data_IF_011199582549
#
_entry.id   IF_011199582549
#
_cell.length_a   1.000
_cell.length_b   1.000
_cell.length_c   1.000
_cell.angle_alpha   90.00
_cell.angle_beta   90.00
_cell.angle_gamma   90.00
#
_symmetry.space_group_name_H-M   'P 1'
#
loop_
_entity.id
_entity.type
_entity.pdbx_description
1 polymer ?
#
# COMPACT_ATOMS: atom_id res chain seq x y z
N UNK A 1 -11.04 -47.61 10.20
CA UNK A 1 -11.76 -47.11 9.70
C UNK A 1 -11.89 -45.18 9.83
N UNK A 2 -11.36 -44.68 8.40
CA UNK A 2 -11.38 -43.26 8.57
C UNK A 2 -12.16 -42.74 9.00
N UNK A 3 -12.75 -42.19 10.23
CA UNK A 3 -13.88 -41.17 9.86
C UNK A 3 -13.83 -40.42 9.34
N UNK A 4 -14.03 -39.82 8.06
CA UNK A 4 -14.09 -38.90 7.24
C UNK A 4 -14.80 -37.56 7.96
N UNK A 5 -14.37 -36.98 8.78
CA UNK A 5 -14.90 -35.29 9.13
C UNK A 5 -15.40 -34.78 8.49
N UNK A 6 -16.69 -34.98 7.57
CA UNK A 6 -17.45 -34.25 7.05
C UNK A 6 -18.14 -33.35 7.71
N UNK A 7 -17.24 -32.08 7.88
CA UNK A 7 -17.97 -31.03 7.94
C UNK A 7 -19.12 -30.32 6.91
N UNK A 8 -20.25 -30.58 7.23
CA UNK A 8 -21.63 -30.46 6.67
C UNK A 8 -21.66 -28.59 7.09
N UNK A 9 -21.60 -27.96 6.07
CA UNK A 9 -21.86 -26.76 5.86
C UNK A 9 -22.96 -26.20 6.83
N UNK A 10 -24.05 -26.99 7.02
CA UNK A 10 -25.42 -26.51 8.27
C UNK A 10 -24.67 -26.22 9.49
N UNK A 11 -23.73 -27.18 9.62
CA UNK A 11 -22.94 -27.24 11.18
C UNK A 11 -22.23 -25.71 11.17
N UNK A 12 -21.51 -26.30 9.95
CA UNK A 12 -20.74 -24.61 10.05
C UNK A 12 -21.38 -23.71 10.25
N UNK A 13 -22.55 -23.24 9.51
CA UNK A 13 -23.57 -21.82 10.00
C UNK A 13 -24.51 -21.76 10.95
N UNK A 14 -24.30 -23.19 11.58
CA UNK A 14 -25.34 -23.28 13.15
C UNK A 14 -24.01 -22.69 14.19
N UNK A 15 -22.76 -23.03 14.25
CA UNK A 15 -21.87 -22.29 14.56
C UNK A 15 -21.46 -20.69 14.91
N UNK A 16 -21.86 -20.27 13.86
CA UNK A 16 -21.99 -18.77 13.37
C UNK A 16 -22.70 -18.14 13.96
N UNK A 17 -24.43 -18.37 13.43
CA UNK A 17 -25.20 -18.37 14.19
C UNK A 17 -25.73 -18.24 15.91
N UNK A 18 -24.94 -19.12 16.99
CA UNK A 18 -25.03 -19.38 17.83
C UNK A 18 -23.87 -18.39 18.60
N UNK A 19 -22.75 -18.17 17.69
CA UNK A 19 -21.85 -17.72 18.07
C UNK A 19 -21.45 -15.61 17.93
N UNK A 20 -22.94 -15.71 17.30
CA UNK A 20 -22.79 -14.23 16.26
C UNK A 20 -22.68 -12.85 17.32
N UNK A 21 -22.80 -12.87 18.14
CA UNK A 21 -22.95 -11.71 19.08
C UNK A 21 -21.46 -11.59 19.63
N UNK A 22 -20.74 -12.97 19.81
CA UNK A 22 -18.98 -12.63 19.75
C UNK A 22 -18.14 -12.18 19.01
N UNK A 23 -18.93 -13.13 17.84
CA UNK A 23 -18.21 -12.17 16.39
C UNK A 23 -18.24 -10.81 16.16
N UNK A 24 -19.68 -10.57 16.68
CA UNK A 24 -19.68 -8.68 16.16
C UNK A 24 -18.87 -8.47 16.89
N UNK A 25 -19.02 -8.61 18.52
CA UNK A 25 -18.06 -7.93 19.29
C UNK A 25 -16.85 -7.41 18.75
N UNK A 26 -16.15 -8.69 18.87
CA UNK A 26 -14.39 -8.75 18.50
C UNK A 26 -14.00 -7.99 17.23
N UNK A 27 -14.95 -8.38 16.62
CA UNK A 27 -14.91 -7.63 14.92
C UNK A 27 -15.28 -6.23 14.94
N UNK A 28 -16.13 -5.40 15.88
CA UNK A 28 -15.94 -4.05 16.15
C UNK A 28 -15.24 -3.74 17.02
N UNK A 29 -14.30 -4.32 17.69
CA UNK A 29 -13.39 -4.00 18.50
C UNK A 29 -12.02 -3.70 17.47
N UNK A 30 -11.48 -4.73 17.23
CA UNK A 30 -10.42 -4.75 16.26
C UNK A 30 -11.25 -3.64 14.85
N UNK A 31 -12.00 -3.02 14.44
CA UNK A 31 -12.21 -2.04 13.98
C UNK A 31 -12.15 -0.67 14.61
N UNK A 32 -12.46 -0.18 15.66
CA UNK A 32 -12.31 0.87 16.56
C UNK A 32 -10.87 1.05 16.73
N UNK A 33 -10.27 -0.26 17.16
CA UNK A 33 -8.70 -0.21 17.57
C UNK A 33 -8.46 0.34 15.85
N UNK A 34 -7.98 -0.13 14.82
CA UNK A 34 -7.86 0.38 13.78
C UNK A 34 -8.43 1.50 13.31
N UNK A 35 -9.66 2.06 13.47
CA UNK A 35 -9.79 3.61 12.94
C UNK A 35 -8.78 4.19 14.13
N UNK A 36 -8.99 3.98 15.19
CA UNK A 36 -7.78 4.93 16.70
C UNK A 36 -6.73 5.42 16.12
N UNK A 37 -6.06 4.17 15.75
CA UNK A 37 -4.94 3.71 14.75
C UNK A 37 -4.65 5.21 13.49
N UNK A 38 -5.50 4.78 13.02
CA UNK A 38 -5.68 5.90 11.59
C UNK A 38 -5.76 6.84 11.64
N UNK A 39 -6.93 7.06 12.66
CA UNK A 39 -7.37 8.63 12.99
C UNK A 39 -6.32 9.73 13.97
N UNK A 40 -5.62 8.36 15.03
CA UNK A 40 -5.06 9.23 16.06
C UNK A 40 -3.41 9.20 16.10
N UNK A 41 -2.92 8.19 15.44
CA UNK A 41 -1.45 7.73 15.66
C UNK A 41 -0.35 7.98 14.66
N UNK A 42 -1.03 7.22 13.55
CA UNK A 42 -0.59 7.59 11.88
C UNK A 42 -0.87 9.18 11.23
N UNK A 43 0.37 9.92 11.35
CA UNK A 43 0.12 11.15 11.07
C UNK A 43 -0.09 11.32 9.29
N UNK A 44 -1.28 12.22 8.91
CA UNK A 44 -1.01 12.36 7.17
C UNK A 44 0.21 12.24 6.93
N UNK A 45 0.57 11.66 5.59
CA UNK A 45 1.55 11.62 4.53
C UNK A 45 1.15 12.13 3.43
N UNK A 46 1.65 13.28 3.27
CA UNK A 46 1.49 13.99 1.15
C UNK A 46 2.86 13.77 0.65
N UNK A 47 2.20 13.07 -0.39
CA UNK A 47 3.14 12.82 -1.71
C UNK A 47 3.01 13.93 -2.71
N UNK A 48 3.99 14.17 -2.73
CA UNK A 48 4.67 15.30 -4.43
C UNK A 48 5.09 14.49 -5.30
N UNK A 49 4.89 15.24 -6.17
CA UNK A 49 5.31 14.24 -7.83
C UNK A 49 5.42 15.83 -8.53
N UNK A 50 6.78 15.03 -9.10
CA UNK A 50 7.17 16.11 -10.59
C UNK A 50 7.15 15.11 -11.75
N UNK A 51 7.31 15.33 -12.86
CA UNK A 51 7.76 14.72 -13.94
C UNK A 51 8.32 15.63 -14.76
N UNK A 52 9.09 15.08 -15.00
CA UNK A 52 10.58 15.50 -16.24
C UNK A 52 10.48 14.73 -17.15
N UNK A 53 10.88 15.19 -18.55
CA UNK A 53 10.26 14.86 -20.34
C UNK A 53 11.76 14.54 -20.39
N UNK A 54 12.17 13.50 -21.06
CA UNK A 54 13.69 13.48 -21.69
C UNK A 54 13.85 13.40 -23.11
N UNK A 55 13.82 14.48 -23.87
CA UNK A 55 14.41 14.48 -25.41
C UNK A 55 15.83 14.21 -25.51
N UNK A 56 16.06 13.88 -27.16
CA UNK A 56 17.50 14.40 -27.39
C UNK A 56 17.25 15.41 -29.08
N UNK A 57 17.91 16.72 -28.41
CA UNK A 57 17.67 17.13 -29.63
C UNK A 57 18.26 16.73 -31.09
N UNK A 58 17.65 16.53 -31.83
CA UNK A 58 18.50 15.87 -33.30
C UNK A 58 18.67 17.26 -33.96
N UNK A 59 20.19 16.74 -33.79
CA UNK A 59 21.05 17.81 -34.71
C UNK A 59 20.30 17.48 -36.18
N UNK A 60 19.99 18.46 -36.84
CA UNK A 60 18.97 18.35 -37.83
C UNK A 60 19.89 17.68 -39.17
N UNK A 61 20.90 16.96 -38.99
CA UNK A 61 22.02 16.92 -40.52
C UNK A 61 22.31 15.32 -40.64
N UNK A 62 21.60 14.46 -39.69
CA UNK A 62 21.65 12.82 -40.24
C UNK A 62 20.22 12.33 -40.49
N UNK A 63 19.51 12.42 -41.76
CA UNK A 63 18.67 11.83 -42.29
C UNK A 63 18.39 10.20 -42.17
N UNK A 64 19.46 9.47 -41.69
CA UNK A 64 19.73 7.82 -41.71
C UNK A 64 18.82 7.32 -40.21
N UNK A 65 17.08 6.71 -40.27
CA UNK A 65 16.50 6.16 -39.38
C UNK A 65 17.02 4.61 -39.27
N UNK A 66 17.16 4.92 -37.93
CA UNK A 66 16.37 2.92 -37.31
C UNK A 66 15.78 3.21 -36.36
N UNK A 67 14.53 3.40 -36.51
CA UNK A 67 13.84 3.55 -35.54
C UNK A 67 14.35 2.51 -34.35
N UNK A 68 14.34 1.62 -34.07
CA UNK A 68 13.99 0.43 -33.13
C UNK A 68 15.26 0.45 -32.47
N UNK A 69 16.14 0.97 -32.88
CA UNK A 69 17.64 0.98 -31.79
C UNK A 69 17.19 2.45 -30.99
N UNK A 70 16.40 3.18 -31.54
CA UNK A 70 16.25 4.88 -30.78
C UNK A 70 15.67 4.74 -29.40
N UNK A 71 14.47 3.59 -29.67
CA UNK A 71 13.08 3.50 -28.53
C UNK A 71 14.10 2.69 -27.42
N UNK A 72 14.82 1.78 -27.69
CA UNK A 72 15.88 0.81 -26.65
C UNK A 72 17.02 2.14 -26.20
N UNK A 73 17.41 2.97 -26.86
CA UNK A 73 18.33 4.32 -26.63
C UNK A 73 17.45 4.62 -25.57
N UNK A 74 16.52 5.43 -25.64
CA UNK A 74 15.78 6.50 -25.01
C UNK A 74 15.54 5.65 -23.82
N UNK A 75 14.75 4.58 -23.66
CA UNK A 75 14.38 3.33 -22.29
C UNK A 75 15.83 3.36 -21.51
N UNK A 76 17.19 3.48 -22.29
CA UNK A 76 18.71 3.42 -21.55
C UNK A 76 18.69 5.18 -21.01
N UNK A 77 18.41 5.88 -21.55
CA UNK A 77 18.35 6.95 -21.22
C UNK A 77 17.59 7.49 -20.12
N UNK A 78 16.17 7.02 -19.87
CA UNK A 78 16.10 7.36 -18.55
C UNK A 78 16.01 6.60 -17.58
N UNK A 79 16.52 5.73 -17.53
CA UNK A 79 17.34 4.89 -16.66
C UNK A 79 18.86 5.40 -16.44
N UNK A 80 19.53 6.10 -16.96
CA UNK A 80 20.85 7.01 -16.56
C UNK A 80 20.37 7.81 -16.34
N UNK A 81 19.10 8.88 -16.36
CA UNK A 81 19.23 9.76 -15.77
C UNK A 81 18.15 9.94 -14.47
N UNK A 82 17.89 8.32 -14.77
CA UNK A 82 17.36 8.16 -12.74
C UNK A 82 18.29 7.98 -11.74
N UNK A 83 19.34 7.49 -12.23
CA UNK A 83 20.96 7.24 -11.76
C UNK A 83 21.60 8.54 -11.10
N UNK A 84 21.18 9.36 -12.61
CA UNK A 84 21.63 10.81 -12.09
C UNK A 84 20.86 11.57 -10.97
N UNK A 85 19.33 11.59 -11.37
CA UNK A 85 18.29 11.79 -10.03
C UNK A 85 18.86 11.35 -8.75
N UNK A 86 19.10 10.13 -8.64
CA UNK A 86 19.27 9.02 -7.33
C UNK A 86 21.32 9.44 -6.71
N UNK A 87 21.65 10.31 -7.99
CA UNK A 87 23.17 10.42 -7.22
C UNK A 87 23.14 11.00 -6.32
N UNK A 88 24.46 10.87 -5.45
CA UNK A 88 25.21 11.19 -4.25
C UNK A 88 25.28 12.90 -4.21
N UNK A 89 25.74 13.24 -5.93
CA UNK A 89 26.26 14.27 -6.06
C UNK A 89 24.94 15.46 -5.98
N UNK A 90 23.85 15.13 -6.71
CA UNK A 90 22.92 15.97 -6.66
C UNK A 90 21.94 16.01 -5.21
N UNK A 91 22.40 15.02 -4.44
CA UNK A 91 21.67 15.01 -3.17
C UNK A 91 22.57 15.91 -2.23
N UNK A 92 23.94 15.87 -2.52
CA UNK A 92 24.72 17.00 -1.56
C UNK A 92 24.28 18.57 -2.62
N UNK A 93 24.46 18.53 -3.58
CA UNK A 93 24.03 19.73 -3.93
C UNK A 93 22.47 20.74 -3.85
N UNK A 94 21.62 19.76 -3.48
CA UNK A 94 20.34 20.09 -3.00
C UNK A 94 20.39 20.35 -1.91
N UNK A 95 20.77 19.55 -0.71
CA UNK A 95 21.40 19.54 0.14
C UNK A 95 22.12 20.97 0.70
N UNK A 96 22.98 21.62 0.21
CA UNK A 96 23.62 22.88 -0.05
C UNK A 96 23.05 24.15 -0.08
N UNK A 97 21.62 23.84 -0.99
CA UNK A 97 20.64 24.91 -1.25
C UNK A 97 19.82 25.30 -0.18
N UNK A 98 19.31 23.89 0.81
CA UNK A 98 18.33 23.80 1.50
C UNK A 98 19.07 24.37 2.90
N UNK A 99 20.19 23.95 3.60
CA UNK A 99 21.10 24.25 4.16
C UNK A 99 20.01 23.21 5.75
N UNK A 100 19.21 22.42 5.24
CA UNK A 100 18.48 21.82 6.74
C UNK A 100 18.74 20.35 6.23
N UNK A 101 18.68 20.21 5.42
CA UNK A 101 18.47 18.48 4.80
C UNK A 101 19.81 17.66 4.95
N UNK A 102 20.22 16.74 5.21
CA UNK A 102 21.11 16.23 5.20
C UNK A 102 21.08 14.96 3.70
N UNK A 103 21.92 14.99 3.26
CA UNK A 103 22.16 14.44 1.61
C UNK A 103 21.38 12.72 1.73
N UNK A 104 21.43 12.34 2.85
CA UNK A 104 21.37 10.68 2.95
C UNK A 104 19.81 10.74 3.41
N UNK A 105 19.54 11.86 4.14
CA UNK A 105 17.94 11.89 3.92
C UNK A 105 17.39 12.05 2.97
N UNK A 106 17.51 12.91 2.11
CA UNK A 106 16.89 13.16 0.81
C UNK A 106 16.87 11.91 0.11
N UNK A 107 18.06 11.15 -0.20
CA UNK A 107 18.02 9.41 -0.82
C UNK A 107 17.43 8.52 -0.27
N UNK A 108 16.62 8.42 1.02
CA UNK A 108 15.80 7.97 1.49
C UNK A 108 14.21 8.21 1.10
N UNK A 109 14.27 9.52 0.97
CA UNK A 109 12.77 10.67 0.85
C UNK A 109 12.15 10.73 -0.76
N UNK A 110 13.63 10.60 -1.40
CA UNK A 110 13.02 10.56 -3.01
C UNK A 110 13.26 9.33 -3.54
N UNK A 111 12.12 9.19 -4.41
CA UNK A 111 11.59 7.71 -5.04
C UNK A 111 11.60 8.68 -6.40
N UNK A 112 12.61 7.72 -7.34
CA UNK A 112 12.95 8.39 -9.04
C UNK A 112 12.57 6.96 -9.74
N UNK A 113 11.30 7.17 -10.02
CA UNK A 113 10.45 5.83 -11.03
C UNK A 113 11.18 6.51 -12.55
N UNK A 114 11.81 5.90 -13.70
CA UNK A 114 11.50 6.10 -15.02
C UNK A 114 10.32 5.07 -15.07
N UNK A 115 9.02 6.13 -16.61
CA UNK A 115 7.90 5.56 -16.73
C UNK A 115 8.09 4.35 -17.32
N UNK A 116 7.66 3.49 -17.96
CA UNK A 116 7.97 2.11 -18.95
C UNK A 116 7.54 2.87 -20.13
N UNK A 117 8.29 2.69 -21.30
CA UNK A 117 8.35 2.54 -22.30
C UNK A 117 7.91 3.89 -23.09
N UNK A 118 8.20 5.05 -21.95
CA UNK A 118 8.19 6.30 -22.30
C UNK A 118 9.52 7.09 -21.71
N UNK A 119 9.50 8.50 -21.71
CA UNK A 119 10.64 9.34 -22.21
C UNK A 119 10.68 10.02 -20.64
N UNK A 120 9.39 9.72 -20.18
CA UNK A 120 9.09 10.20 -18.72
C UNK A 120 9.67 9.78 -17.62
N UNK A 121 10.67 10.60 -16.22
CA UNK A 121 10.99 10.30 -15.40
C UNK A 121 10.44 11.23 -13.86
N UNK A 122 9.45 10.36 -13.55
CA UNK A 122 8.97 10.82 -12.15
C UNK A 122 9.65 10.81 -11.16
N UNK A 123 9.74 12.01 -9.82
CA UNK A 123 10.27 12.11 -8.96
C UNK A 123 9.56 12.60 -8.13
N UNK A 124 9.44 11.84 -7.06
CA UNK A 124 8.52 11.82 -5.77
C UNK A 124 8.94 11.52 -4.29
N UNK A 125 8.67 12.91 -3.75
CA UNK A 125 8.86 12.75 -2.08
C UNK A 125 7.51 12.57 -1.03
N UNK A 126 7.25 11.72 -0.31
CA UNK A 126 6.63 11.48 0.89
C UNK A 126 6.74 12.17 2.45
N UNK A 127 6.38 13.26 2.29
CA UNK A 127 6.49 13.67 3.70
C UNK A 127 4.81 14.49 4.67
N UNK A 128 5.44 14.54 5.86
CA UNK A 128 4.27 15.03 6.76
C UNK A 128 3.69 16.23 6.53
N UNK A 129 4.61 17.05 6.41
CA UNK A 129 4.50 18.54 5.64
C UNK A 129 4.84 18.70 4.02
N UNK A 130 3.34 18.82 3.68
CA UNK A 130 2.89 19.21 2.23
C UNK A 130 4.06 20.28 1.44
N UNK A 131 4.22 21.42 2.25
CA UNK A 131 4.89 22.51 2.28
C UNK A 131 6.43 22.54 2.15
N UNK A 132 6.84 21.92 2.64
CA UNK A 132 8.48 21.15 3.15
C UNK A 132 8.91 20.56 1.68
N UNK A 133 7.87 19.40 1.74
CA UNK A 133 8.19 18.23 0.32
C UNK A 133 7.96 19.20 -1.31
N UNK A 134 7.22 19.90 -0.85
CA UNK A 134 6.81 20.87 -2.26
C UNK A 134 7.83 21.84 -2.92
N UNK A 135 8.51 22.59 -1.75
CA UNK A 135 10.00 23.28 -2.06
C UNK A 135 11.35 22.25 -1.81
N UNK A 136 11.58 20.87 -1.37
CA UNK A 136 12.89 20.34 -1.58
C UNK A 136 12.15 19.48 -2.75
N UNK A 137 11.52 19.35 -3.68
CA UNK A 137 11.01 18.32 -4.60
C UNK A 137 11.25 19.50 -5.99
N UNK A 138 10.68 20.76 -5.53
CA UNK A 138 11.15 21.64 -6.49
C UNK A 138 12.87 22.05 -6.87
N UNK A 139 13.46 22.32 -5.29
CA UNK A 139 15.21 22.33 -5.65
C UNK A 139 15.38 21.14 -6.28
N UNK A 140 15.07 20.01 -6.05
CA UNK A 140 15.46 18.83 -6.49
C UNK A 140 15.59 18.44 -7.89
N UNK A 141 13.94 19.11 -8.70
CA UNK A 141 13.90 19.52 -10.18
C UNK A 141 14.87 20.20 -10.86
N UNK A 142 15.30 21.48 -10.11
CA UNK A 142 16.08 22.47 -10.65
C UNK A 142 17.60 22.20 -10.43
N UNK A 143 18.00 21.55 -9.72
CA UNK A 143 19.06 20.65 -9.56
C UNK A 143 19.91 19.93 -10.71
N UNK A 144 18.23 18.77 -10.50
CA UNK A 144 18.47 17.73 -11.49
C UNK A 144 18.53 18.12 -12.86
N UNK A 145 17.67 18.98 -13.59
CA UNK A 145 18.01 19.91 -14.49
C UNK A 145 19.00 20.36 -15.13
N UNK A 146 19.71 21.37 -14.42
CA UNK A 146 21.30 21.88 -14.18
C UNK A 146 22.34 20.90 -14.52
N UNK A 147 22.51 19.42 -13.57
CA UNK A 147 23.49 18.72 -13.41
C UNK A 147 22.85 18.07 -14.65
N UNK A 148 22.14 17.80 -15.56
CA UNK A 148 21.81 16.59 -16.41
C UNK A 148 21.99 17.76 -17.37
N UNK A 149 21.67 19.43 -17.77
CA UNK A 149 22.29 19.83 -18.91
C UNK A 149 24.60 20.00 -18.60
N UNK A 150 25.04 19.74 -17.58
CA UNK A 150 26.18 19.81 -17.54
C UNK A 150 26.84 18.30 -18.32
N UNK A 151 26.24 17.32 -17.78
CA UNK A 151 26.92 15.86 -18.55
C UNK A 151 26.36 15.70 -19.39
N UNK A 152 24.97 16.36 -20.18
CA UNK A 152 24.46 16.04 -21.66
C UNK A 152 24.06 17.51 -22.21
N UNK A 153 24.90 18.24 -22.67
CA UNK A 153 24.61 19.40 -22.78
C UNK A 153 23.58 19.70 -24.30
N UNK A 154 23.39 18.70 -25.17
CA UNK A 154 22.86 18.24 -26.49
C UNK A 154 21.51 17.60 -26.21
N UNK A 155 20.87 17.47 -24.98
CA UNK A 155 19.50 16.74 -24.48
C UNK A 155 18.80 17.34 -24.41
N UNK A 156 17.64 17.74 -24.46
CA UNK A 156 16.51 18.90 -23.95
C UNK A 156 16.11 17.76 -22.43
N UNK A 157 16.00 18.47 -21.51
CA UNK A 157 15.20 18.20 -20.46
C UNK A 157 13.94 19.37 -20.08
N UNK A 158 13.38 19.16 -19.96
CA UNK A 158 11.75 19.79 -19.21
C UNK A 158 10.78 19.53 -18.66
N UNK A 159 10.51 20.32 -17.64
CA UNK A 159 9.47 19.82 -16.66
C UNK A 159 8.28 19.85 -17.32
N UNK A 160 7.47 18.59 -17.17
CA UNK A 160 6.30 18.53 -17.55
C UNK A 160 5.28 18.95 -16.24
N UNK A 161 5.60 18.70 -15.49
CA UNK A 161 4.32 18.55 -14.30
C UNK A 161 5.45 18.96 -13.33
N UNK A 162 4.86 20.13 -12.57
CA UNK A 162 5.28 20.77 -11.46
C UNK A 162 5.29 20.55 -9.75
N UNK A 163 6.06 20.12 -8.94
CA UNK A 163 5.49 20.05 -7.71
C UNK A 163 4.32 20.65 -6.86
N UNK A 164 3.04 19.93 -6.87
CA UNK A 164 1.72 20.49 -6.41
C UNK A 164 1.41 19.80 -5.32
N UNK A 165 0.88 20.61 -4.17
CA UNK A 165 0.41 19.94 -2.81
C UNK A 165 -0.90 19.08 -3.41
N UNK A 166 -0.83 17.87 -3.26
CA UNK A 166 -2.49 17.55 -3.76
C UNK A 166 -3.58 17.78 -2.20
N UNK A 167 -4.57 17.91 -2.35
CA UNK A 167 -5.53 18.04 -2.00
C UNK A 167 -6.10 17.06 -0.76
N UNK A 168 -5.64 15.83 -0.86
CA UNK A 168 -5.84 14.79 0.43
C UNK A 168 -4.52 14.04 0.43
N UNK A 169 -3.75 13.69 1.46
CA UNK A 169 -2.94 12.78 1.81
C UNK A 169 -3.31 11.36 1.58
N UNK A 170 -2.00 10.66 1.11
CA UNK A 170 -2.08 9.63 0.57
C UNK A 170 -2.08 8.43 1.17
N UNK A 171 -1.41 8.61 2.59
CA UNK A 171 -1.57 7.77 4.02
C UNK A 171 -1.86 8.45 5.46
N UNK A 172 -2.94 7.77 5.86
CA UNK A 172 -3.24 6.51 5.86
C UNK A 172 -4.39 6.09 5.03
N UNK A 173 -4.55 5.39 4.50
CA UNK A 173 -6.05 4.84 3.22
C UNK A 173 -6.86 4.37 4.46
N UNK A 174 -7.46 5.06 5.04
CA UNK A 174 -8.08 5.21 6.46
C UNK A 174 -9.16 4.33 6.25
N UNK A 175 -10.30 4.30 5.39
CA UNK A 175 -11.60 3.22 4.75
C UNK A 175 -10.85 1.48 4.45
N UNK A 176 -9.63 2.00 3.68
CA UNK A 176 -9.05 0.40 3.67
C UNK A 176 -8.82 -0.58 4.68
N UNK A 177 -7.95 0.41 5.56
CA UNK A 177 -7.15 -0.22 6.77
C UNK A 177 -8.38 -0.51 7.83
N UNK A 178 -9.10 0.07 7.72
CA UNK A 178 -10.40 -0.12 8.84
C UNK A 178 -11.28 -1.39 7.90
N UNK A 179 -10.76 -1.15 6.38
CA UNK A 179 -12.01 -2.34 5.97
C UNK A 179 -11.05 -4.08 6.35
N UNK A 180 -9.96 -3.68 6.08
CA UNK A 180 -8.85 -4.95 6.42
C UNK A 180 -9.11 -5.35 7.63
N UNK A 181 -9.07 -4.51 8.73
CA UNK A 181 -8.89 -5.05 10.04
C UNK A 181 -10.40 -5.50 10.34
N UNK A 182 -11.66 -4.83 9.75
CA UNK A 182 -13.23 -5.80 10.11
C UNK A 182 -12.72 -7.60 9.39
N UNK A 183 -12.41 -7.50 8.49
CA UNK A 183 -12.46 -8.81 7.82
C UNK A 183 -10.93 -9.55 8.11
N UNK A 184 -10.22 -9.10 9.26
CA UNK A 184 -9.06 -10.02 9.90
C UNK A 184 -9.67 -10.24 11.30
N UNK A 185 -10.78 -9.40 11.58
CA UNK A 185 -11.32 -9.63 12.66
C UNK A 185 -12.39 -10.23 12.55
N UNK A 186 -13.02 -10.16 12.12
CA UNK A 186 -13.96 -11.68 11.25
C UNK A 186 -13.71 -13.00 11.25
N UNK A 187 -12.44 -13.02 10.43
CA UNK A 187 -11.62 -14.22 10.29
C UNK A 187 -11.54 -14.93 11.41
N UNK A 188 -10.79 -14.20 12.30
CA UNK A 188 -9.83 -14.26 13.60
C UNK A 188 -11.05 -15.13 14.37
N UNK A 189 -12.26 -14.06 14.72
CA UNK A 189 -13.54 -14.18 15.78
C UNK A 189 -14.45 -15.45 15.15
N UNK A 190 -13.85 -15.76 13.74
CA UNK A 190 -15.10 -16.91 13.42
C UNK A 190 -14.10 -17.97 13.82
N UNK A 191 -12.90 -18.21 13.32
CA UNK A 191 -12.10 -19.34 13.88
C UNK A 191 -11.70 -19.28 15.47
N UNK A 192 -11.86 -18.37 16.49
CA UNK A 192 -12.30 -18.62 18.00
C UNK A 192 -13.48 -19.15 18.16
N UNK A 193 -14.45 -18.78 17.24
CA UNK A 193 -15.86 -19.57 17.61
C UNK A 193 -15.65 -20.96 17.68
N UNK A 194 -15.32 -21.42 16.01
CA UNK A 194 -15.54 -22.61 15.57
C UNK A 194 -13.99 -24.00 17.23
N UNK A 195 -12.81 -23.39 17.44
CA UNK A 195 -12.26 -23.67 18.32
C UNK A 195 -12.97 -23.93 19.81
N UNK A 196 -13.65 -22.98 20.06
CA UNK A 196 -14.51 -22.68 21.19
C UNK A 196 -15.62 -23.41 20.67
N UNK A 197 -16.23 -23.73 19.89
CA UNK A 197 -17.63 -25.05 19.87
C UNK A 197 -16.93 -26.19 20.05
N UNK A 198 -15.95 -26.38 19.17
CA UNK A 198 -15.10 -27.78 19.04
C UNK A 198 -14.46 -27.84 20.28
N UNK A 199 -13.86 -27.32 21.26
CA UNK A 199 -14.02 -27.46 22.53
C UNK A 199 -14.81 -27.89 23.73
N UNK A 200 -16.10 -27.35 23.18
CA UNK A 200 -17.74 -27.23 24.08
C UNK A 200 -17.95 -28.98 24.51
N UNK A 201 -17.49 -29.56 24.54
CA UNK A 201 -18.04 -31.02 24.93
C UNK A 201 -19.35 -31.62 25.61
N UNK A 202 -20.35 -30.03 25.87
CA UNK A 202 -21.51 -30.65 26.39
C UNK A 202 -22.45 -30.66 25.57
N UNK A 203 -23.54 -31.77 25.60
CA UNK A 203 -24.67 -32.17 25.26
C UNK A 203 -25.87 -31.09 25.32
N UNK A 204 -26.86 -30.50 24.60
CA UNK A 204 -26.81 -29.05 24.89
C UNK A 204 -28.48 -29.36 24.43
N UNK A 205 -28.58 -30.20 23.37
CA UNK A 205 -29.93 -30.42 22.39
C UNK A 205 -30.54 -31.80 22.66
N UNK A 206 -31.63 -32.22 22.19
CA UNK A 206 -32.15 -33.77 22.10
C UNK A 206 -31.25 -34.22 20.66
N UNK A 207 -31.24 -33.43 19.87
CA UNK A 207 -30.39 -33.98 18.36
C UNK A 207 -29.46 -34.08 18.89
N UNK A 208 -28.13 -33.59 19.62
CA UNK A 208 -27.02 -33.89 20.57
C UNK A 208 -26.57 -35.13 21.22
N UNK A 209 -28.02 -35.66 21.78
CA UNK A 209 -28.07 -37.23 22.12
C UNK A 209 -28.00 -38.58 21.31
N UNK A 210 -29.16 -38.16 20.47
CA UNK A 210 -29.02 -38.94 19.39
C UNK A 210 -27.48 -39.34 18.79
N UNK A 211 -27.13 -37.62 18.21
CA UNK A 211 -25.96 -37.46 17.46
C UNK A 211 -24.58 -38.28 18.22
N UNK A 212 -24.44 -37.95 19.25
CA UNK A 212 -23.18 -38.45 19.57
C UNK A 212 -23.19 -39.84 20.79
N UNK A 213 -24.69 -40.30 21.50
CA UNK A 213 -24.80 -41.52 22.01
C UNK A 213 -25.66 -42.83 21.18
N UNK A 214 -26.16 -42.44 19.95
CA UNK A 214 -26.82 -43.07 19.05
C UNK A 214 -28.00 -43.55 19.90
N UNK A 215 -28.60 -42.72 21.26
CA UNK A 215 -29.76 -43.33 21.86
C UNK A 215 -30.67 -42.42 21.68
N UNK A 216 -31.96 -43.43 21.54
CA UNK A 216 -33.18 -42.86 21.36
C UNK A 216 -33.37 -41.80 22.44
N UNK A 217 -34.01 -40.49 22.27
CA UNK A 217 -34.53 -39.85 23.25
C UNK A 217 -36.14 -40.04 23.64
N UNK A 218 -36.03 -41.18 24.83
CA UNK A 218 -37.55 -41.54 25.32
C UNK A 218 -38.24 -40.50 26.08
N UNK A 219 -37.95 -39.33 26.34
CA UNK A 219 -38.71 -38.47 27.14
C UNK A 219 -37.59 -36.66 27.24
N UNK A 220 -38.58 -36.12 27.00
CA UNK A 220 -38.14 -34.46 27.33
C UNK A 220 -38.56 -34.23 28.29
N UNK A 221 -38.18 -33.24 29.17
CA UNK A 221 -38.54 -32.30 30.24
C UNK A 221 -38.70 -31.39 30.22
N UNK A 222 -39.91 -30.42 29.66
CA UNK A 222 -39.77 -29.11 28.75
C UNK A 222 -39.67 -28.12 30.52
N UNK A 223 -38.11 -27.42 29.91
CA UNK A 223 -38.52 -26.18 30.88
C UNK A 223 -39.71 -24.97 30.60
N UNK A 224 -40.12 -25.04 32.00
CA UNK A 224 -41.22 -24.21 32.25
C UNK A 224 -40.52 -23.16 32.38
N UNK A 225 -41.05 -22.19 31.66
CA UNK A 225 -40.59 -20.62 31.97
C UNK A 225 -41.68 -20.31 32.59
#
# INVERSE_FOLDING_TARGET
>A
MNEEVTLDLQEILNVLKKKKKMILLTTLLFGIISAALSFFIIPPTYEIKASVVIGKTLDEKNENKNDYNDVMMYQKLVKTYAQIASSRTLAENVAAKTGELKPEELQEELEVTPQQDTQILDLKIENKDAAYAQKILTIVCDEFIAESKKIYPNNTIELLDKPVIPEKPIKPRKLLNIAIALFMGLLLSAGRAFIQEYMDKTIKTENDIDKYLELPVIAVIPKIK
#
